data_IF_034985526561
#
_entry.id   IF_034985526561
#
_cell.length_a   1.000
_cell.length_b   1.000
_cell.length_c   1.000
_cell.angle_alpha   90.00
_cell.angle_beta   90.00
_cell.angle_gamma   90.00
#
_symmetry.space_group_name_H-M   'P 1'
#
loop_
_entity.id
_entity.type
_entity.pdbx_description
1 polymer ?
#
# COMPACT_ATOMS: atom_id res chain seq x y z
N UNK A 1 17.06 42.23 34.53
CA UNK A 1 16.53 43.25 33.21
C UNK A 1 15.37 42.69 33.17
N UNK A 2 14.53 44.09 33.68
CA UNK A 2 13.08 43.82 33.59
C UNK A 2 12.64 44.78 32.20
N UNK A 3 11.93 43.70 31.13
CA UNK A 3 11.81 43.85 29.86
C UNK A 3 10.49 45.22 30.41
N UNK A 4 10.21 46.08 29.58
CA UNK A 4 8.99 46.94 29.71
C UNK A 4 8.05 46.47 28.64
N UNK A 5 6.95 46.36 29.22
CA UNK A 5 5.79 46.26 28.92
C UNK A 5 5.33 46.80 27.27
N UNK A 6 5.70 47.54 26.69
CA UNK A 6 6.01 47.66 25.03
C UNK A 6 7.07 47.15 24.17
N UNK A 7 7.91 46.29 25.07
CA UNK A 7 9.12 45.44 24.01
C UNK A 7 8.27 44.13 24.72
N UNK A 8 7.53 43.86 25.12
CA UNK A 8 6.90 42.41 25.54
C UNK A 8 5.53 42.80 24.18
N UNK A 9 5.46 43.86 24.63
CA UNK A 9 3.65 43.74 23.36
C UNK A 9 4.54 44.01 21.79
N UNK A 10 5.30 44.17 21.49
CA UNK A 10 6.14 44.62 19.82
C UNK A 10 6.67 43.01 19.99
N UNK A 11 7.34 42.33 20.86
CA UNK A 11 7.72 40.91 20.79
C UNK A 11 6.45 39.72 20.34
N UNK A 12 5.21 40.00 21.20
CA UNK A 12 4.42 39.32 20.51
C UNK A 12 3.88 40.00 19.78
N UNK A 13 3.30 40.89 18.78
CA UNK A 13 3.05 40.88 17.40
C UNK A 13 3.77 40.42 16.03
N UNK A 14 5.36 40.73 16.46
CA UNK A 14 6.49 40.16 15.38
C UNK A 14 6.31 38.19 15.49
N UNK A 15 5.49 37.60 16.78
CA UNK A 15 5.90 36.69 16.49
C UNK A 15 4.30 35.87 15.86
N UNK A 16 3.13 36.66 16.22
CA UNK A 16 2.06 36.30 15.84
C UNK A 16 1.83 36.51 13.83
N UNK A 17 2.36 37.64 13.84
CA UNK A 17 2.87 38.05 12.19
C UNK A 17 3.56 37.05 11.51
N UNK A 18 4.59 36.37 11.80
CA UNK A 18 5.25 35.72 11.33
C UNK A 18 4.33 34.32 11.32
N UNK A 19 3.80 33.89 12.68
CA UNK A 19 3.30 32.70 11.99
C UNK A 19 2.30 32.62 11.25
N UNK A 20 1.49 33.80 10.70
CA UNK A 20 0.23 33.72 9.80
C UNK A 20 0.97 34.14 8.14
N UNK A 21 2.38 34.48 8.55
CA UNK A 21 2.72 34.68 6.81
C UNK A 21 3.13 33.34 6.63
N UNK A 22 3.91 32.39 7.64
CA UNK A 22 4.49 31.20 7.81
C UNK A 22 2.69 30.11 7.10
N UNK A 23 2.08 30.36 7.34
CA UNK A 23 0.87 29.52 7.33
C UNK A 23 0.62 29.32 6.02
N UNK A 24 0.44 31.48 5.75
CA UNK A 24 -0.20 31.66 3.98
C UNK A 24 0.69 31.32 3.45
N UNK A 25 1.86 31.07 2.97
CA UNK A 25 2.98 30.58 2.38
C UNK A 25 3.25 29.15 2.10
N UNK A 26 2.95 28.42 3.07
CA UNK A 26 2.91 27.38 3.30
C UNK A 26 1.66 26.23 2.69
N UNK A 27 0.67 26.99 2.89
CA UNK A 27 -0.52 26.37 1.82
C UNK A 27 -0.99 26.53 0.85
N UNK A 28 0.08 27.71 -0.39
CA UNK A 28 -0.03 28.33 -1.33
C UNK A 28 0.96 27.48 -2.29
N UNK A 29 2.25 26.99 -1.56
CA UNK A 29 2.86 25.86 -2.61
C UNK A 29 2.48 24.42 -2.34
N UNK A 30 1.54 23.71 -1.50
CA UNK A 30 1.33 22.50 -1.71
C UNK A 30 0.17 22.60 -2.82
N UNK A 31 -0.52 23.66 -2.90
CA UNK A 31 -1.69 23.58 -3.83
C UNK A 31 -1.34 23.34 -5.35
N UNK A 32 -0.20 24.10 -5.26
CA UNK A 32 0.52 24.85 -6.63
C UNK A 32 1.12 23.34 -7.12
N UNK A 33 1.70 22.22 -6.23
CA UNK A 33 2.28 21.19 -6.83
C UNK A 33 1.49 19.95 -7.10
N UNK A 34 0.45 19.95 -6.72
CA UNK A 34 -0.99 18.88 -6.96
C UNK A 34 -1.28 19.11 -8.50
N UNK A 35 -1.04 20.50 -9.24
CA UNK A 35 -2.02 21.10 -9.95
C UNK A 35 -0.83 20.84 -10.94
N UNK A 36 0.41 20.42 -11.18
CA UNK A 36 1.54 20.48 -12.41
C UNK A 36 1.77 19.33 -13.02
N UNK A 37 1.68 17.87 -11.98
CA UNK A 37 1.67 16.71 -12.74
C UNK A 37 0.50 16.25 -13.48
N UNK A 38 -0.47 16.47 -13.97
CA UNK A 38 -1.11 15.79 -15.43
C UNK A 38 -0.70 16.34 -16.68
N UNK A 39 0.04 15.23 -17.28
CA UNK A 39 0.46 15.22 -18.30
C UNK A 39 -0.69 15.15 -19.09
N UNK A 40 -1.20 15.86 -20.10
CA UNK A 40 -1.95 15.60 -21.18
C UNK A 40 -1.36 14.85 -22.52
N UNK A 41 -2.18 13.97 -22.93
CA UNK A 41 -1.50 13.14 -24.54
C UNK A 41 -1.09 11.90 -23.82
N UNK A 42 -2.08 11.03 -24.61
CA UNK A 42 -2.51 11.26 -26.43
C UNK A 42 -3.64 10.40 -26.21
N UNK A 43 -4.25 10.73 -27.31
CA UNK A 43 -5.88 10.52 -28.06
C UNK A 43 -5.12 9.58 -29.17
N UNK A 44 -5.89 7.99 -29.43
CA UNK A 44 -5.78 7.61 -31.11
C UNK A 44 -4.56 6.61 -31.03
N UNK A 45 -4.76 5.60 -31.36
CA UNK A 45 -6.08 5.19 -33.06
C UNK A 45 -6.27 3.79 -32.99
N UNK A 46 -7.55 3.26 -33.48
CA UNK A 46 -8.20 2.02 -33.45
C UNK A 46 -7.56 1.36 -34.56
N UNK A 47 -6.42 0.33 -35.32
CA UNK A 47 -7.00 -0.46 -35.38
C UNK A 47 -6.53 -1.82 -35.51
N UNK A 48 -7.06 -3.40 -35.72
CA UNK A 48 -6.82 -4.75 -35.34
C UNK A 48 -5.88 -5.59 -36.14
N UNK A 49 -5.26 -6.08 -35.34
CA UNK A 49 -4.67 -7.33 -35.82
C UNK A 49 -4.88 -8.46 -34.56
N UNK A 50 -6.08 -9.65 -34.73
CA UNK A 50 -6.01 -10.79 -34.49
C UNK A 50 -4.66 -11.41 -34.58
N UNK A 51 -4.16 -11.66 -33.31
CA UNK A 51 -3.02 -12.80 -33.28
C UNK A 51 -3.03 -13.43 -31.41
N UNK A 52 -3.00 -14.54 -31.60
CA UNK A 52 -2.90 -15.40 -30.57
C UNK A 52 -3.10 -14.70 -28.79
N UNK A 53 -4.52 -15.54 -28.91
CA UNK A 53 -4.52 -15.60 -27.18
C UNK A 53 -4.03 -16.36 -26.56
N UNK A 54 -2.53 -16.20 -25.62
CA UNK A 54 -1.92 -17.08 -24.61
C UNK A 54 -2.72 -15.95 -23.75
N UNK A 55 -3.41 -17.22 -23.09
CA UNK A 55 -3.83 -17.34 -21.54
C UNK A 55 -3.15 -16.30 -20.91
N UNK A 56 -3.14 -15.24 -20.38
CA UNK A 56 -2.78 -14.61 -19.38
C UNK A 56 -3.47 -15.37 -18.54
N UNK A 57 -2.57 -16.28 -17.03
CA UNK A 57 -4.00 -16.29 -15.71
C UNK A 57 -4.57 -15.54 -15.59
N UNK A 58 -5.70 -16.03 -15.26
CA UNK A 58 -6.76 -15.14 -15.22
C UNK A 58 -6.69 -15.02 -13.45
N UNK A 59 -6.89 -13.82 -13.91
CA UNK A 59 -6.36 -12.52 -12.46
C UNK A 59 -8.04 -12.92 -11.83
N UNK A 60 -7.58 -14.10 -10.44
CA UNK A 60 -8.91 -14.08 -8.98
C UNK A 60 -9.19 -12.79 -8.59
N UNK A 61 -10.85 -12.77 -9.16
CA UNK A 61 -11.39 -11.17 -9.18
C UNK A 61 -11.21 -11.18 -7.16
N UNK A 62 -11.16 -9.75 -6.64
CA UNK A 62 -11.08 -9.21 -5.79
C UNK A 62 -12.61 -9.50 -5.26
N UNK A 63 -12.81 -9.49 -4.05
CA UNK A 63 -14.19 -9.82 -2.92
C UNK A 63 -14.35 -8.35 -2.65
N UNK A 64 -15.69 -8.22 -1.90
CA UNK A 64 -15.71 -6.81 -1.56
C UNK A 64 -15.38 -6.19 -0.84
N UNK A 65 -14.11 -5.71 -0.35
CA UNK A 65 -12.91 -4.97 -0.17
C UNK A 65 -13.78 -4.04 0.72
N UNK A 66 -14.69 -3.29 0.57
CA UNK A 66 -15.18 -2.45 1.64
C UNK A 66 -15.88 -3.26 2.70
N UNK A 67 -16.98 -4.15 2.66
CA UNK A 67 -16.79 -4.66 3.59
C UNK A 67 -16.51 -5.17 4.82
N UNK A 68 -14.75 -5.11 4.83
CA UNK A 68 -13.90 -4.82 5.73
C UNK A 68 -13.56 -3.87 6.26
N UNK A 69 -14.49 -4.73 7.61
CA UNK A 69 -14.08 -2.81 8.86
C UNK A 69 -13.28 -3.59 9.83
N UNK A 70 -12.62 -2.58 10.61
CA UNK A 70 -12.28 -2.77 12.08
C UNK A 70 -12.87 -1.83 13.09
N UNK A 71 -12.81 -2.47 14.33
CA UNK A 71 -13.52 -1.93 15.54
C UNK A 71 -12.48 -0.64 15.82
N UNK A 72 -12.93 0.40 16.22
CA UNK A 72 -12.01 1.22 16.99
C UNK A 72 -10.66 1.57 17.46
N UNK A 73 -10.82 0.16 18.08
CA UNK A 73 -9.36 -0.14 18.82
C UNK A 73 -8.54 -1.34 17.68
N UNK A 74 -8.65 -2.09 17.51
CA UNK A 74 -8.41 -3.26 16.66
C UNK A 74 -7.34 -3.15 16.37
N UNK A 75 -6.12 -3.88 16.18
CA UNK A 75 -4.83 -3.62 15.43
C UNK A 75 -5.10 -4.04 14.41
N UNK A 76 -4.73 -3.55 12.87
CA UNK A 76 -4.93 -4.01 11.46
C UNK A 76 -3.21 -4.05 11.21
N UNK A 77 -3.08 -5.20 10.04
CA UNK A 77 -1.57 -5.56 9.96
C UNK A 77 -1.48 -5.72 8.44
N UNK A 78 -0.77 -5.51 7.82
CA UNK A 78 -0.18 -6.45 6.60
C UNK A 78 0.52 -7.48 6.16
N UNK A 79 0.39 -8.29 5.56
CA UNK A 79 1.00 -9.46 5.35
C UNK A 79 1.68 -9.41 4.43
N UNK A 80 2.87 -9.81 4.04
CA UNK A 80 4.04 -10.25 2.88
C UNK A 80 4.30 -11.41 3.03
N UNK A 81 3.79 -12.48 2.04
CA UNK A 81 4.06 -13.72 1.99
C UNK A 81 5.00 -13.53 0.70
N UNK A 82 6.60 -14.09 1.08
CA UNK A 82 7.76 -14.11 0.13
C UNK A 82 8.21 -15.77 0.06
N UNK A 83 7.87 -15.54 -1.16
CA UNK A 83 8.59 -17.07 -1.95
C UNK A 83 10.10 -17.62 -1.52
N UNK A 84 10.11 -18.50 -0.73
CA UNK A 84 11.67 -18.99 -0.41
C UNK A 84 12.65 -20.20 -0.77
N UNK A 85 11.86 -20.59 -1.99
CA UNK A 85 12.29 -21.60 -2.89
C UNK A 85 12.95 -20.59 -3.43
N UNK A 86 12.60 -19.96 -4.56
CA UNK A 86 13.75 -18.59 -5.25
C UNK A 86 14.66 -18.60 -4.94
N UNK A 87 14.69 -18.65 -4.07
CA UNK A 87 16.60 -18.28 -2.56
C UNK A 87 16.84 -16.63 -3.82
N UNK A 88 15.37 -15.60 -3.55
CA UNK A 88 16.13 -14.31 -3.86
C UNK A 88 16.95 -13.70 -2.93
N UNK A 89 17.98 -12.86 -3.40
CA UNK A 89 19.12 -12.10 -2.88
C UNK A 89 17.66 -11.06 -1.86
N UNK A 90 18.50 -10.82 -0.30
CA UNK A 90 17.36 -9.33 0.70
C UNK A 90 17.10 -8.38 0.15
N UNK A 91 17.76 -7.50 -0.68
CA UNK A 91 17.53 -6.52 -1.46
C UNK A 91 16.49 -6.51 -2.61
N UNK A 92 16.17 -7.69 -3.31
CA UNK A 92 15.43 -8.13 -4.01
C UNK A 92 14.07 -8.22 -3.59
N UNK A 93 13.87 -8.92 -2.33
CA UNK A 93 12.87 -9.06 -1.37
C UNK A 93 12.55 -7.91 -1.00
N UNK A 94 13.22 -6.86 -0.51
CA UNK A 94 13.38 -5.49 0.18
C UNK A 94 12.40 -4.51 -1.14
N UNK A 95 12.49 -4.64 -2.41
CA UNK A 95 12.08 -3.87 -3.17
C UNK A 95 10.76 -4.59 -3.55
N UNK A 96 10.40 -6.17 -3.81
CA UNK A 96 9.23 -6.63 -3.90
C UNK A 96 8.54 -6.59 -3.04
N UNK A 97 8.81 -6.37 -1.71
CA UNK A 97 7.53 -6.09 -0.45
C UNK A 97 7.34 -4.88 -0.68
N UNK A 98 8.42 -3.80 -0.79
CA UNK A 98 7.67 -1.88 -1.22
C UNK A 98 6.47 -2.33 -2.04
N UNK A 99 6.88 -2.54 -3.04
CA UNK A 99 5.94 -2.87 -4.45
C UNK A 99 4.65 -3.43 -3.95
N UNK A 100 5.02 -4.40 -3.52
CA UNK A 100 3.15 -5.62 -2.75
C UNK A 100 3.09 -4.46 -1.77
N UNK A 101 3.41 -4.02 -0.94
CA UNK A 101 2.66 -3.10 -0.01
C UNK A 101 2.18 -1.47 -0.85
N UNK A 102 2.80 -1.22 -1.81
CA UNK A 102 2.43 0.09 -2.44
C UNK A 102 1.23 -0.14 -3.22
N UNK A 103 0.95 -1.53 -3.90
CA UNK A 103 -0.24 -2.29 -4.59
C UNK A 103 -1.50 -2.58 -3.64
N UNK A 104 -0.97 -2.87 -2.73
CA UNK A 104 -1.93 -3.24 -1.47
C UNK A 104 -2.71 -1.74 -1.15
N UNK A 105 -2.18 -0.80 -0.76
CA UNK A 105 -2.21 0.74 -0.37
C UNK A 105 -2.75 1.42 -1.31
N UNK A 106 -2.74 0.93 -2.66
CA UNK A 106 -3.10 2.19 -3.98
C UNK A 106 -4.59 1.68 -4.04
N UNK A 107 -4.69 -0.16 -3.55
CA UNK A 107 -6.09 -0.20 -3.83
C UNK A 107 -7.06 0.07 -2.86
N UNK A 108 -6.94 -0.23 -1.87
CA UNK A 108 -7.17 -0.17 -0.23
C UNK A 108 -7.87 1.41 -0.43
N UNK A 109 -6.97 2.45 -1.01
CA UNK A 109 -7.13 3.58 -0.66
C UNK A 109 -8.29 3.68 -1.42
N UNK A 110 -8.61 3.44 -2.74
CA UNK A 110 -9.43 3.92 -3.56
C UNK A 110 -10.85 2.96 -2.62
N UNK A 111 -11.04 1.82 -2.59
CA UNK A 111 -12.10 0.90 -2.02
C UNK A 111 -12.43 1.13 -0.98
N UNK A 112 -11.53 0.91 0.31
CA UNK A 112 -11.45 1.12 1.87
C UNK A 112 -10.87 2.27 2.32
N UNK A 113 -10.92 3.22 2.31
CA UNK A 113 -10.05 4.68 2.71
C UNK A 113 -10.03 4.66 4.34
N UNK A 114 -11.11 4.20 4.72
CA UNK A 114 -11.67 4.39 6.41
C UNK A 114 -10.55 3.22 6.76
N UNK A 115 -10.46 2.29 6.06
CA UNK A 115 -9.39 0.58 6.72
C UNK A 115 -8.16 1.06 6.95
N UNK A 116 -7.72 1.42 5.48
CA UNK A 116 -6.06 2.36 5.15
C UNK A 116 -6.26 3.21 6.50
N UNK A 117 -6.90 4.29 6.67
CA UNK A 117 -6.70 5.72 7.54
C UNK A 117 -6.37 4.90 8.86
N UNK A 118 -7.31 4.05 9.58
CA UNK A 118 -6.92 3.27 10.29
C UNK A 118 -6.04 2.29 10.94
N UNK A 119 -5.31 1.35 9.56
CA UNK A 119 -3.90 1.11 10.00
C UNK A 119 -2.92 1.84 9.95
N UNK A 120 -2.98 2.97 9.11
CA UNK A 120 -2.41 3.68 9.55
C UNK A 120 -1.94 4.50 11.03
N UNK A 121 -3.21 4.82 11.16
CA UNK A 121 -3.25 5.51 12.82
C UNK A 121 -3.03 4.32 13.78
N UNK A 122 -3.23 3.00 13.95
CA UNK A 122 -2.56 1.75 14.70
C UNK A 122 -0.80 1.45 14.62
N UNK A 123 -0.14 1.84 13.85
CA UNK A 123 1.09 1.59 13.49
C UNK A 123 1.69 1.39 12.15
N UNK A 124 0.67 1.06 11.27
CA UNK A 124 1.00 0.16 10.15
C UNK A 124 1.94 -0.68 10.48
N UNK A 125 1.44 -1.83 10.36
CA UNK A 125 2.45 -3.00 11.00
C UNK A 125 2.49 -3.54 9.59
N UNK A 126 3.70 -4.28 9.29
CA UNK A 126 4.03 -4.92 8.32
C UNK A 126 4.71 -6.34 8.94
N UNK A 127 4.58 -7.00 8.21
CA UNK A 127 4.63 -8.49 9.14
C UNK A 127 5.38 -9.68 7.17
N UNK A 128 6.37 -9.90 7.43
CA UNK A 128 6.69 -10.86 6.47
C UNK A 128 7.03 -12.50 6.86
N UNK A 129 6.25 -13.06 5.67
CA UNK A 129 5.83 -14.76 6.51
C UNK A 129 7.09 -15.64 5.45
N UNK A 130 7.09 -16.60 5.54
CA UNK A 130 7.67 -17.68 4.26
C UNK A 130 6.36 -18.37 3.78
N UNK A 131 6.61 -18.36 2.61
CA UNK A 131 5.96 -19.13 1.21
C UNK A 131 6.83 -20.06 1.15
N UNK A 132 5.76 -21.43 0.73
CA UNK A 132 7.20 -22.21 0.35
C UNK A 132 7.53 -22.87 -1.48
N UNK A 133 5.72 -21.95 -1.65
CA UNK A 133 5.79 -22.33 -3.31
C UNK A 133 4.91 -21.17 -4.19
N UNK A 134 4.65 -21.19 -5.28
CA UNK A 134 3.63 -20.97 -6.20
C UNK A 134 2.72 -20.88 -5.96
N UNK A 135 2.08 -22.38 -5.49
CA UNK A 135 0.77 -23.01 -5.55
C UNK A 135 0.22 -22.51 -4.33
N UNK A 136 0.98 -22.46 -3.23
CA UNK A 136 0.77 -21.86 -1.75
C UNK A 136 0.23 -20.87 -1.97
N UNK A 137 1.10 -19.65 -2.47
CA UNK A 137 0.58 -18.27 -2.68
C UNK A 137 -0.87 -17.91 -3.65
N UNK A 138 -0.96 -18.79 -4.29
CA UNK A 138 -2.40 -18.83 -5.00
C UNK A 138 -3.14 -19.26 -4.56
N UNK A 139 -3.34 -20.54 -3.62
CA UNK A 139 -4.26 -20.67 -2.38
C UNK A 139 -4.18 -19.65 -1.42
N UNK A 140 -3.17 -18.85 -1.00
CA UNK A 140 -3.54 -18.22 0.40
C UNK A 140 -4.28 -16.97 -0.39
N UNK A 141 -3.99 -16.59 -2.15
CA UNK A 141 -4.73 -15.63 -2.52
C UNK A 141 -6.11 -15.75 -3.24
N UNK A 142 -6.65 -17.02 -3.02
CA UNK A 142 -7.75 -17.46 -3.37
C UNK A 142 -8.84 -17.17 -2.01
N UNK A 143 -8.42 -17.95 -0.51
CA UNK A 143 -8.68 -17.93 0.35
C UNK A 143 -9.17 -16.04 1.00
N UNK A 144 -7.65 -15.69 0.64
CA UNK A 144 -7.63 -13.77 1.09
C UNK A 144 -9.11 -13.32 0.44
N UNK A 145 -9.33 -13.58 -0.85
CA UNK A 145 -10.07 -12.59 -1.84
C UNK A 145 -11.97 -13.51 -1.42
N UNK A 146 -11.83 -14.72 -1.20
CA UNK A 146 -12.85 -15.09 -0.81
C UNK A 146 -13.32 -14.84 1.33
N UNK A 147 -12.33 -14.18 1.78
CA UNK A 147 -12.72 -13.29 2.76
C UNK A 147 -12.99 -11.59 2.96
N UNK A 148 -12.65 -11.23 1.67
CA UNK A 148 -13.25 -10.04 0.98
C UNK A 148 -11.55 -9.12 1.40
N UNK A 149 -10.71 -9.73 2.11
CA UNK A 149 -9.36 -9.12 1.83
C UNK A 149 -8.55 -8.87 0.63
N UNK A 150 -8.12 -7.69 0.87
CA UNK A 150 -7.00 -7.44 -0.42
C UNK A 150 -6.40 -7.86 -0.46
N UNK A 151 -5.76 -8.82 -1.87
CA UNK A 151 -4.52 -9.81 -2.09
C UNK A 151 -4.06 -9.25 -3.19
N UNK A 152 -2.39 -8.98 -3.38
CA UNK A 152 -1.88 -8.22 -4.65
C UNK A 152 -0.47 -9.38 -4.43
N UNK A 153 -0.49 -9.92 -5.61
CA UNK A 153 0.62 -10.73 -5.84
C UNK A 153 1.67 -9.70 -6.67
N UNK A 154 2.72 -10.04 -6.39
CA UNK A 154 4.04 -9.71 -7.44
C UNK A 154 4.55 -10.46 -8.33
N UNK A 155 4.63 -10.31 -9.35
CA UNK A 155 5.79 -11.25 -10.55
C UNK A 155 6.82 -10.64 -10.18
N UNK A 156 7.98 -11.32 -10.58
CA UNK A 156 9.52 -11.07 -11.45
C UNK A 156 9.53 -11.67 -12.20
N UNK A 157 9.97 -11.42 -13.52
CA UNK A 157 10.56 -11.71 -14.56
C UNK A 157 12.02 -12.49 -14.77
N UNK A 158 12.60 -12.33 -13.46
CA UNK A 158 14.02 -12.96 -13.11
C UNK A 158 13.83 -14.33 -12.46
N UNK A 159 12.97 -14.63 -12.61
CA UNK A 159 12.52 -16.22 -12.25
C UNK A 159 13.24 -16.96 -13.60
N UNK A 160 13.98 -18.55 -13.51
CA UNK A 160 14.28 -19.13 -14.49
C UNK A 160 13.35 -19.20 -15.57
N UNK A 161 12.48 -19.80 -14.75
CA UNK A 161 11.28 -20.17 -15.59
C UNK A 161 10.04 -19.27 -16.01
N UNK A 162 10.72 -18.06 -16.51
CA UNK A 162 9.14 -17.30 -16.73
C UNK A 162 8.99 -16.26 -15.59
N UNK A 163 8.12 -15.51 -15.98
CA UNK A 163 7.49 -14.51 -14.76
C UNK A 163 6.58 -15.52 -13.77
N UNK A 164 7.21 -15.66 -12.92
CA UNK A 164 6.58 -16.06 -11.29
C UNK A 164 6.45 -14.63 -10.22
N UNK A 165 4.75 -15.48 -9.40
CA UNK A 165 4.77 -14.83 -8.49
C UNK A 165 5.99 -14.96 -7.36
N UNK A 166 6.42 -14.02 -6.55
CA UNK A 166 7.38 -13.99 -5.92
C UNK A 166 7.04 -13.26 -4.49
N UNK A 167 5.99 -13.06 -4.30
CA UNK A 167 5.55 -12.18 -2.75
C UNK A 167 4.10 -11.69 -3.06
N UNK A 168 3.23 -12.28 -1.94
CA UNK A 168 1.68 -12.38 -2.13
C UNK A 168 1.88 -11.43 -0.62
N UNK A 169 0.99 -10.17 -0.91
CA UNK A 169 0.18 -8.94 0.21
C UNK A 169 -0.98 -9.08 0.40
N UNK A 170 -1.13 -9.21 1.77
CA UNK A 170 -2.67 -9.20 2.36
C UNK A 170 -2.88 -8.44 3.20
N UNK A 171 -3.78 -7.46 2.75
CA UNK A 171 -4.06 -6.77 3.71
C UNK A 171 -4.26 -5.44 3.25
N UNK A 172 -3.64 -4.16 4.07
CA UNK A 172 -3.90 -4.48 5.14
C UNK A 172 -5.43 -4.84 5.37
N UNK A 173 -5.56 -5.28 7.29
CA UNK A 173 -6.89 -5.66 7.67
C UNK A 173 -6.61 -5.92 9.19
N UNK A 174 -8.39 -6.45 9.77
CA UNK A 174 -7.98 -6.63 11.15
C UNK A 174 -7.14 -7.91 11.42
N UNK A 175 -6.38 -8.16 12.43
CA UNK A 175 -5.13 -8.97 12.87
C UNK A 175 -5.77 -10.35 13.12
N UNK A 176 -6.58 -10.51 13.40
CA UNK A 176 -7.76 -11.74 13.56
C UNK A 176 -8.21 -12.63 11.97
N UNK A 177 -8.60 -11.55 11.20
CA UNK A 177 -8.89 -11.92 9.64
C UNK A 177 -7.75 -12.46 9.30
N UNK A 178 -6.57 -11.64 8.97
CA UNK A 178 -5.41 -11.66 8.06
C UNK A 178 -4.88 -13.52 9.00
N UNK A 179 -5.22 -13.58 10.01
CA UNK A 179 -4.76 -14.77 10.52
C UNK A 179 -5.06 -16.02 9.96
N UNK A 180 -6.35 -16.14 9.84
CA UNK A 180 -7.42 -17.08 9.12
C UNK A 180 -6.80 -17.45 7.98
N UNK A 181 -6.12 -16.71 7.13
CA UNK A 181 -5.26 -16.86 6.25
C UNK A 181 -3.57 -17.27 6.69
N UNK A 182 -3.39 -16.33 7.00
CA UNK A 182 -1.61 -16.46 7.33
C UNK A 182 -1.11 -17.28 8.42
N UNK A 183 -2.47 -17.41 9.52
CA UNK A 183 -1.46 -17.88 11.10
C UNK A 183 -0.94 -19.49 10.81
N UNK A 184 -0.72 -20.22 9.83
CA UNK A 184 -0.02 -21.42 9.96
C UNK A 184 1.33 -20.79 9.35
N UNK A 185 1.39 -19.74 8.97
CA UNK A 185 2.87 -19.28 8.33
C UNK A 185 4.13 -18.87 9.27
N UNK A 186 4.90 -19.48 9.16
CA UNK A 186 6.60 -18.99 9.53
C UNK A 186 6.88 -17.46 9.27
N UNK A 187 7.47 -17.20 10.30
CA UNK A 187 8.18 -15.34 10.10
C UNK A 187 9.37 -15.78 9.35
N UNK A 188 9.45 -14.51 8.44
CA UNK A 188 10.89 -14.90 7.31
C UNK A 188 11.91 -14.62 7.86
#
# INVERSE_FOLDING_TARGET
MSYTTTQLSLAAAITVASLALGFVVGKSETEAEIAREVIPGSSNLASGSAAAETEAPQAIPDGDLAAVKAGYVEPCKLVLVVRTDLKLPAGKIAERCGDATLASYKTLIARNPQLVKHWERTGQAKIALKGSSQKQLEELERTAKGLNLCARAIQDDTAKDGPATVILAIGPAPVDLVNRVTGKLRLL
#
